data_IF_087305943266
#
_entry.id   IF_087305943266
#
_cell.length_a   1.000
_cell.length_b   1.000
_cell.length_c   1.000
_cell.angle_alpha   90.00
_cell.angle_beta   90.00
_cell.angle_gamma   90.00
#
_symmetry.space_group_name_H-M   'P 1'
#
loop_
_entity.id
_entity.type
_entity.pdbx_description
1 polymer ?
#
# COMPACT_ATOMS: atom_id res chain seq x y z
N UNK A 1 -13.21 10.57 -8.93
CA UNK A 1 -12.03 9.59 -9.22
C UNK A 1 -11.93 7.85 -8.35
N UNK A 2 -11.55 6.97 -9.03
CA UNK A 2 -11.56 5.74 -8.21
C UNK A 2 -10.02 5.21 -7.77
N UNK A 3 -10.02 5.00 -6.86
CA UNK A 3 -8.49 4.60 -5.90
C UNK A 3 -9.10 3.16 -5.77
N UNK A 4 -7.64 2.46 -5.92
CA UNK A 4 -7.44 1.28 -5.79
C UNK A 4 -6.68 0.79 -4.90
N UNK A 5 -6.56 -0.07 -3.89
CA UNK A 5 -5.25 0.17 -3.20
C UNK A 5 -5.37 -1.59 -3.28
N UNK A 6 -3.97 -1.94 -3.32
CA UNK A 6 -4.06 -3.62 -3.21
C UNK A 6 -2.37 -4.20 -2.88
N UNK A 7 -2.46 -4.85 -1.37
CA UNK A 7 -0.78 -5.15 -1.12
C UNK A 7 -1.13 -6.91 -2.60
N UNK A 8 0.35 -6.59 -3.64
CA UNK A 8 0.48 -7.73 -4.79
C UNK A 8 1.28 -8.44 -4.04
N UNK A 9 1.77 -8.83 -2.69
CA UNK A 9 2.92 -9.51 -2.46
C UNK A 9 4.08 -10.07 -3.27
N UNK A 10 4.32 -8.82 -4.03
CA UNK A 10 6.08 -9.17 -4.75
C UNK A 10 5.25 -10.12 -6.37
N UNK A 11 3.94 -10.61 -6.54
CA UNK A 11 3.57 -11.46 -7.45
C UNK A 11 3.71 -12.66 -6.94
N UNK A 12 3.99 -12.93 -5.70
CA UNK A 12 4.44 -14.48 -5.56
C UNK A 12 3.51 -15.47 -5.49
N UNK A 13 1.86 -15.05 -5.27
CA UNK A 13 0.88 -15.89 -5.41
C UNK A 13 0.82 -16.51 -3.82
N UNK A 14 -1.20 -16.84 -3.94
CA UNK A 14 -1.17 -17.53 -3.13
C UNK A 14 -1.06 -18.72 -3.00
N UNK A 15 -0.09 -19.36 -3.16
CA UNK A 15 0.00 -21.14 -3.33
C UNK A 15 -0.88 -21.36 -2.55
N UNK A 16 -1.21 -23.01 -3.14
CA UNK A 16 -1.92 -24.02 -2.40
C UNK A 16 -0.55 -24.69 -0.90
N UNK A 17 0.44 -24.07 -1.14
CA UNK A 17 1.38 -24.79 0.14
C UNK A 17 0.71 -23.97 1.52
N UNK A 18 0.40 -24.81 2.51
CA UNK A 18 0.02 -24.52 3.82
C UNK A 18 1.19 -23.19 4.21
N UNK A 19 0.86 -22.16 4.27
CA UNK A 19 2.13 -21.12 4.57
C UNK A 19 2.47 -21.39 5.96
N UNK A 20 3.20 -22.40 6.51
CA UNK A 20 4.09 -22.58 7.38
C UNK A 20 4.87 -20.90 7.20
N UNK A 21 4.87 -20.44 8.82
CA UNK A 21 5.90 -19.23 9.17
C UNK A 21 6.73 -19.43 8.93
N UNK A 22 7.61 -19.83 8.34
CA UNK A 22 9.44 -20.09 7.89
C UNK A 22 9.42 -18.69 6.88
N UNK A 23 9.84 -17.47 8.24
CA UNK A 23 10.00 -16.39 7.88
C UNK A 23 11.24 -16.42 6.07
N UNK A 24 10.71 -16.19 5.26
CA UNK A 24 11.99 -16.26 4.05
C UNK A 24 11.21 -17.02 3.03
N UNK A 25 10.96 -18.23 3.12
CA UNK A 25 10.54 -19.36 2.02
C UNK A 25 9.56 -19.30 1.12
N UNK A 26 8.37 -18.67 1.17
CA UNK A 26 7.92 -17.97 0.01
C UNK A 26 8.09 -17.11 -0.67
N UNK A 27 8.83 -16.28 -0.39
CA UNK A 27 9.27 -14.79 -0.79
C UNK A 27 10.30 -15.14 -1.51
N UNK A 28 11.06 -16.19 -2.01
CA UNK A 28 11.79 -16.21 -2.62
C UNK A 28 12.11 -16.90 -4.16
N UNK A 29 11.02 -17.45 -4.86
CA UNK A 29 10.43 -17.36 -6.47
C UNK A 29 9.63 -17.14 -6.40
N UNK A 30 9.21 -15.87 -7.59
CA UNK A 30 8.05 -15.93 -8.12
C UNK A 30 7.34 -16.59 -8.86
N UNK A 31 5.98 -16.49 -8.78
CA UNK A 31 5.35 -17.72 -10.13
C UNK A 31 4.70 -16.81 -11.38
N UNK A 32 5.24 -17.56 -12.32
CA UNK A 32 5.04 -17.51 -13.81
C UNK A 32 3.55 -16.78 -13.89
N UNK A 33 2.81 -16.16 -14.31
CA UNK A 33 2.04 -16.02 -14.37
C UNK A 33 0.53 -14.62 -13.77
N UNK A 34 1.49 -14.89 -12.18
CA UNK A 34 0.78 -13.93 -11.57
C UNK A 34 0.41 -12.81 -11.33
N UNK A 35 1.68 -11.97 -12.27
CA UNK A 35 1.78 -10.74 -12.62
C UNK A 35 0.43 -10.17 -13.69
N UNK A 36 0.61 -11.43 -14.39
CA UNK A 36 -0.57 -11.05 -15.47
C UNK A 36 -1.92 -11.27 -15.06
N UNK A 37 -2.00 -12.10 -14.03
CA UNK A 37 -3.68 -12.15 -13.43
C UNK A 37 -3.64 -10.97 -12.64
N UNK A 38 -3.00 -10.42 -11.75
CA UNK A 38 -2.70 -9.10 -11.19
C UNK A 38 -2.72 -8.06 -11.97
N UNK A 39 -2.08 -7.33 -13.49
CA UNK A 39 -2.50 -6.76 -14.42
C UNK A 39 -4.13 -7.02 -15.11
N UNK A 40 -4.48 -8.10 -15.44
CA UNK A 40 -6.06 -8.33 -15.38
C UNK A 40 -7.17 -8.10 -14.73
N UNK A 41 -6.74 -8.41 -13.14
CA UNK A 41 -7.55 -7.62 -12.47
C UNK A 41 -7.75 -6.33 -11.96
N UNK A 42 -6.32 -5.53 -12.11
CA UNK A 42 -6.29 -4.41 -11.67
C UNK A 42 -6.82 -3.56 -13.01
N UNK A 43 -6.92 -4.11 -14.71
CA UNK A 43 -7.63 -3.77 -15.12
C UNK A 43 -8.72 -3.39 -15.29
N UNK A 44 -9.55 -4.55 -15.00
CA UNK A 44 -10.88 -5.22 -14.49
C UNK A 44 -11.47 -3.93 -13.36
N UNK A 45 -10.77 -3.58 -12.58
CA UNK A 45 -10.97 -2.40 -11.96
C UNK A 45 -11.87 -0.90 -12.17
N UNK A 46 -10.75 -0.62 -13.55
CA UNK A 46 -10.19 0.43 -14.11
C UNK A 46 -10.16 1.76 -12.96
N UNK A 47 -9.06 1.38 -12.33
CA UNK A 47 -8.96 2.97 -11.71
C UNK A 47 -8.42 3.97 -12.35
N UNK A 48 -8.54 5.07 -11.07
CA UNK A 48 -7.95 6.31 -11.96
C UNK A 48 -6.38 6.51 -10.96
N UNK A 49 -6.67 5.94 -10.02
CA UNK A 49 -5.24 6.02 -9.03
C UNK A 49 -4.74 4.47 -8.54
N UNK A 50 -3.93 3.87 -8.39
CA UNK A 50 -3.73 2.35 -7.80
C UNK A 50 -2.68 2.97 -6.78
N UNK A 51 -2.43 2.24 -5.30
CA UNK A 51 -1.64 2.18 -4.54
C UNK A 51 -1.29 0.86 -3.99
N UNK A 52 0.00 0.40 -4.70
CA UNK A 52 0.72 -1.08 -4.55
C UNK A 52 1.57 -0.89 -3.69
N UNK A 53 1.40 -2.29 -2.93
CA UNK A 53 1.99 -2.24 -1.91
C UNK A 53 2.79 -3.51 -2.05
N UNK A 54 3.97 -3.69 -1.31
CA UNK A 54 4.77 -4.94 -1.55
C UNK A 54 4.94 -5.39 -3.55
N UNK A 55 5.64 -4.54 -3.85
CA UNK A 55 5.95 -4.53 -4.80
C UNK A 55 7.15 -4.66 -4.94
N UNK A 56 7.66 -5.75 -6.28
CA UNK A 56 9.41 -5.92 -6.62
C UNK A 56 9.44 -5.33 -7.69
N UNK A 57 10.63 -4.46 -7.78
CA UNK A 57 11.36 -3.69 -9.16
C UNK A 57 12.67 -3.72 -9.37
N UNK A 58 12.47 -5.35 -9.99
CA UNK A 58 13.23 -5.71 -10.97
C UNK A 58 14.14 -6.39 -9.79
N UNK A 59 14.11 -7.19 -8.86
CA UNK A 59 14.85 -8.59 -8.40
C UNK A 59 14.65 -9.85 -9.46
N UNK A 60 16.08 -10.27 -8.79
CA UNK A 60 15.83 -11.94 -9.64
C UNK A 60 14.91 -12.66 -8.68
N UNK A 61 13.78 -12.52 -7.77
CA UNK A 61 12.81 -13.22 -7.69
C UNK A 61 11.70 -12.71 -8.95
N UNK A 62 11.50 -11.98 -9.50
CA UNK A 62 10.75 -11.03 -10.61
C UNK A 62 11.26 -11.55 -11.75
N UNK A 63 12.59 -11.79 -11.92
CA UNK A 63 13.35 -12.24 -13.16
C UNK A 63 13.47 -10.90 -14.08
N UNK A 64 14.32 -9.88 -13.22
CA UNK A 64 13.82 -8.77 -13.50
C UNK A 64 13.07 -7.66 -13.76
N UNK A 65 11.89 -7.87 -13.73
CA UNK A 65 10.60 -7.24 -14.40
C UNK A 65 10.50 -6.27 -13.02
N UNK A 66 10.01 -5.18 -13.47
CA UNK A 66 9.84 -3.99 -12.42
C UNK A 66 8.66 -3.86 -12.36
N UNK A 67 7.89 -4.66 -11.14
CA UNK A 67 6.14 -4.72 -11.67
C UNK A 67 5.35 -3.29 -11.35
N UNK A 68 5.44 -2.42 -10.72
CA UNK A 68 5.07 -0.86 -10.88
C UNK A 68 4.84 -0.89 -12.64
N UNK A 69 5.85 -0.40 -12.67
CA UNK A 69 6.30 0.04 -14.42
C UNK A 69 5.19 -0.97 -15.33
N UNK A 70 5.19 -2.57 -15.02
CA UNK A 70 4.83 -3.56 -15.65
C UNK A 70 2.88 -2.92 -15.88
N UNK A 71 2.42 -3.18 -14.84
CA UNK A 71 1.33 -2.70 -14.06
C UNK A 71 0.87 -1.41 -14.76
N UNK A 72 1.75 0.28 -14.42
CA UNK A 72 1.25 0.96 -15.28
C UNK A 72 1.32 1.22 -16.67
N UNK A 73 2.18 0.63 -17.22
CA UNK A 73 1.99 0.36 -18.88
C UNK A 73 0.78 0.07 -18.82
N UNK A 74 0.28 -1.24 -18.47
CA UNK A 74 -0.20 -1.75 -18.82
C UNK A 74 -1.94 -0.88 -18.78
N UNK A 75 -1.93 -0.18 -17.76
CA UNK A 75 -3.28 1.16 -17.81
C UNK A 75 -2.70 1.99 -18.16
N UNK A 76 -2.08 2.54 -18.96
CA UNK A 76 -1.32 3.86 -20.00
C UNK A 76 -1.08 5.11 -18.46
N UNK A 77 -0.55 4.91 -17.38
CA UNK A 77 -0.50 5.25 -15.83
C UNK A 77 0.63 5.62 -16.02
N UNK A 78 0.89 6.78 -15.32
CA UNK A 78 2.36 7.21 -14.84
C UNK A 78 2.53 6.28 -13.59
N UNK A 79 3.60 6.21 -13.33
CA UNK A 79 3.96 5.03 -12.07
C UNK A 79 5.36 6.23 -11.17
N UNK A 80 4.83 6.05 -9.62
CA UNK A 80 5.87 6.71 -8.68
C UNK A 80 6.05 5.62 -8.31
N UNK A 81 7.16 5.14 -7.58
CA UNK A 81 7.82 4.24 -6.57
C UNK A 81 9.11 4.77 -5.81
N UNK A 82 9.26 3.93 -4.56
CA UNK A 82 10.51 4.07 -3.64
C UNK A 82 10.69 2.60 -2.67
N UNK A 83 11.58 2.27 -2.46
CA UNK A 83 12.56 1.27 -2.05
C UNK A 83 11.75 1.42 -0.76
N UNK A 84 11.73 0.26 -0.12
CA UNK A 84 11.33 0.24 1.16
C UNK A 84 12.67 0.54 2.16
N UNK A 85 13.64 0.31 2.16
CA UNK A 85 14.73 0.49 2.64
C UNK A 85 15.54 1.93 2.09
N UNK A 86 15.81 2.66 2.91
CA UNK A 86 16.58 3.66 2.89
C UNK A 86 18.36 3.63 2.78
N UNK A 87 19.15 3.98 2.30
CA UNK A 87 20.53 3.92 2.04
C UNK A 87 21.46 3.35 2.93
N UNK A 88 21.14 3.95 4.02
CA UNK A 88 21.61 3.20 5.20
C UNK A 88 21.37 2.36 5.69
N UNK A 89 20.13 1.03 5.12
CA UNK A 89 20.02 0.18 5.75
C UNK A 89 20.98 -0.67 5.27
N UNK A 90 20.94 -1.66 6.50
CA UNK A 90 21.82 -2.89 6.35
C UNK A 90 20.97 -3.98 5.02
N UNK A 91 19.75 -3.85 4.75
CA UNK A 91 18.92 -4.82 3.81
C UNK A 91 18.84 -4.42 2.34
N UNK A 92 19.33 -3.50 2.38
CA UNK A 92 20.10 -2.87 0.82
C UNK A 92 21.14 -3.58 0.38
N UNK A 93 21.92 -4.73 1.25
CA UNK A 93 22.81 -5.63 1.19
C UNK A 93 22.44 -6.72 0.39
N UNK A 94 20.95 -7.35 0.21
CA UNK A 94 20.43 -8.02 -0.22
C UNK A 94 19.74 -8.17 -1.37
N UNK A 95 19.86 -8.79 -2.41
CA UNK A 95 19.68 -8.35 -3.80
C UNK A 95 18.20 -8.02 -4.02
N UNK A 96 17.63 -9.11 -3.26
CA UNK A 96 16.25 -9.25 -3.13
C UNK A 96 15.41 -8.28 -2.52
N UNK A 97 15.97 -8.02 -0.80
CA UNK A 97 15.08 -7.10 -0.10
C UNK A 97 15.38 -5.23 -0.62
N UNK A 98 16.62 -4.93 -1.19
CA UNK A 98 16.74 -3.82 -2.04
C UNK A 98 15.81 -3.51 -2.70
N UNK A 99 14.91 -4.48 -3.66
CA UNK A 99 13.99 -4.14 -4.70
C UNK A 99 12.73 -4.24 -4.22
N UNK A 100 12.49 -4.10 -3.32
CA UNK A 100 11.38 -4.07 -2.43
C UNK A 100 10.73 -2.62 -2.32
N UNK A 101 9.76 -2.27 -3.15
CA UNK A 101 8.96 -1.31 -2.99
C UNK A 101 7.08 -1.23 -2.83
N UNK A 102 6.91 0.03 -2.34
CA UNK A 102 5.58 0.48 -2.58
C UNK A 102 5.13 1.68 -3.58
N UNK A 103 4.34 1.68 -4.72
CA UNK A 103 4.24 2.65 -5.56
C UNK A 103 3.01 2.97 -5.88
N UNK A 104 2.68 4.96 -6.63
CA UNK A 104 1.23 4.86 -6.96
C UNK A 104 1.51 4.75 -8.41
N UNK A 105 0.23 4.61 -9.00
CA UNK A 105 0.41 4.77 -10.62
C UNK A 105 -1.16 5.44 -10.53
N UNK A 106 -1.15 6.36 -11.14
CA UNK A 106 -2.14 7.54 -11.69
C UNK A 106 -2.46 7.89 -13.32
N UNK A 107 -3.78 7.90 -13.46
CA UNK A 107 -3.70 8.62 -14.77
C UNK A 107 -3.93 10.43 -14.99
N UNK A 108 -4.03 10.55 -13.57
CA UNK A 108 -4.26 11.98 -13.55
C UNK A 108 -3.11 12.66 -13.83
N UNK A 109 -2.69 14.07 -13.73
CA UNK A 109 -1.33 14.49 -13.73
C UNK A 109 -1.11 14.94 -12.43
N UNK A 110 -0.08 14.52 -11.90
CA UNK A 110 0.58 14.38 -10.75
C UNK A 110 1.37 15.37 -10.44
N UNK A 111 1.02 16.39 -9.64
CA UNK A 111 1.52 17.33 -9.31
C UNK A 111 2.63 17.78 -8.18
N UNK A 112 2.70 16.27 -7.34
CA UNK A 112 3.91 16.21 -6.44
C UNK A 112 3.72 15.00 -6.13
N UNK A 113 4.66 14.76 -5.64
CA UNK A 113 5.20 13.31 -5.00
C UNK A 113 6.50 13.90 -3.74
N UNK A 114 6.23 12.52 -2.64
CA UNK A 114 7.07 12.86 -1.27
C UNK A 114 6.95 11.40 -0.55
N UNK A 115 8.21 11.20 -0.02
CA UNK A 115 8.82 10.25 -0.05
C UNK A 115 9.01 10.60 1.60
N UNK A 116 8.31 9.81 2.75
CA UNK A 116 8.24 10.11 4.10
C UNK A 116 8.90 8.67 4.68
N UNK A 117 9.84 8.67 5.72
CA UNK A 117 10.11 7.37 6.43
C UNK A 117 9.95 7.47 7.83
N UNK A 118 9.30 6.48 8.18
CA UNK A 118 9.11 6.51 9.70
C UNK A 118 10.40 6.09 10.22
N UNK A 119 10.58 6.61 11.75
CA UNK A 119 11.94 6.40 12.73
C UNK A 119 11.27 5.13 12.93
N UNK A 120 9.92 4.28 13.35
CA UNK A 120 10.43 3.28 13.76
C UNK A 120 9.67 1.65 12.58
N UNK A 121 10.12 0.63 13.40
CA UNK A 121 9.74 -0.51 12.37
C UNK A 121 10.32 -0.87 11.47
N UNK A 122 10.48 -1.65 10.67
CA UNK A 122 10.23 -2.33 9.23
C UNK A 122 10.22 -1.90 8.29
N UNK A 123 8.99 -1.56 8.37
CA UNK A 123 8.06 -1.09 6.93
C UNK A 123 7.88 0.17 7.29
N UNK A 124 8.70 1.72 6.94
CA UNK A 124 8.70 2.86 6.71
C UNK A 124 8.22 3.46 6.21
N UNK A 125 8.14 3.53 4.62
CA UNK A 125 8.02 4.18 3.98
C UNK A 125 6.75 4.58 3.67
N UNK A 126 6.09 5.82 4.04
CA UNK A 126 4.70 6.55 3.17
C UNK A 126 4.99 7.23 1.77
N UNK A 127 4.41 7.05 1.30
CA UNK A 127 4.06 7.94 -0.28
C UNK A 127 3.18 8.93 -0.14
N UNK A 128 3.42 10.04 -0.13
CA UNK A 128 2.81 11.18 -0.59
C UNK A 128 2.63 11.80 -1.55
N UNK A 129 1.20 11.47 -2.46
CA UNK A 129 0.96 12.24 -4.14
C UNK A 129 0.09 12.81 -3.60
N UNK A 130 0.43 14.21 -4.29
CA UNK A 130 -0.47 15.15 -4.80
C UNK A 130 -0.89 15.56 -5.70
N UNK A 131 -1.97 15.60 -6.16
CA UNK A 131 -3.10 15.33 -7.03
C UNK A 131 -4.27 16.33 -6.90
N UNK A 132 -4.58 16.82 -8.40
CA UNK A 132 -5.51 18.37 -8.22
C UNK A 132 -6.89 17.99 -7.13
N UNK A 133 -6.96 18.81 -6.08
CA UNK A 133 -8.04 18.71 -5.16
C UNK A 133 -7.94 17.77 -4.02
N UNK A 134 -7.13 16.67 -3.88
CA UNK A 134 -5.98 15.93 -3.03
C UNK A 134 -4.87 15.50 -2.67
N UNK A 135 -4.74 15.44 -1.65
CA UNK A 135 -3.73 14.51 -1.31
C UNK A 135 -3.58 13.40 -0.46
N UNK A 136 -2.98 12.36 -1.52
CA UNK A 136 -3.25 10.68 -1.10
C UNK A 136 -2.04 10.00 -0.27
N UNK A 137 -1.82 9.57 0.91
CA UNK A 137 -0.60 8.89 1.79
C UNK A 137 -1.30 7.28 1.29
N UNK A 138 -0.40 6.90 0.76
CA UNK A 138 0.06 5.03 0.78
C UNK A 138 1.11 4.82 1.51
N UNK A 139 0.43 4.17 3.10
CA UNK A 139 0.65 3.48 3.71
C UNK A 139 1.08 1.56 4.07
N UNK A 140 2.19 1.45 5.07
CA UNK A 140 2.19 0.09 4.98
C UNK A 140 2.60 -0.10 6.32
N UNK A 141 1.61 -0.09 7.38
CA UNK A 141 2.16 0.17 8.78
C UNK A 141 2.72 -1.62 9.39
N UNK A 142 3.71 -1.25 10.56
CA UNK A 142 4.01 -2.52 10.81
C UNK A 142 3.56 -3.37 11.81
N UNK A 143 3.75 -4.83 11.51
CA UNK A 143 3.13 -5.96 12.12
C UNK A 143 3.08 -5.51 14.05
N UNK A 144 3.86 -5.15 14.09
CA UNK A 144 4.09 -4.79 16.00
C UNK A 144 3.34 -3.93 16.46
N UNK A 145 2.42 -3.68 17.33
CA UNK A 145 1.64 -2.75 17.60
C UNK A 145 2.20 -1.59 18.12
N UNK A 146 3.16 -1.61 19.32
CA UNK A 146 4.02 -0.20 19.49
C UNK A 146 4.59 0.43 18.42
N UNK A 147 5.17 -0.22 17.39
CA UNK A 147 5.73 0.37 15.78
C UNK A 147 4.51 1.19 15.04
N UNK A 148 3.28 0.15 15.37
CA UNK A 148 1.96 1.02 14.50
C UNK A 148 2.07 1.92 15.02
N UNK A 149 1.76 2.18 16.71
CA UNK A 149 1.51 3.57 17.47
C UNK A 149 2.12 4.82 17.25
N UNK A 150 3.09 4.77 17.22
CA UNK A 150 4.34 5.31 16.34
C UNK A 150 4.46 6.14 15.46
N UNK A 151 4.27 4.89 14.50
CA UNK A 151 4.18 5.48 12.63
C UNK A 151 1.93 5.79 12.74
N UNK A 152 1.31 5.88 13.72
CA UNK A 152 0.57 6.51 13.62
C UNK A 152 0.52 8.16 14.06
N UNK A 153 1.15 7.98 15.16
CA UNK A 153 1.35 9.65 15.66
C UNK A 153 1.82 10.31 14.14
N UNK A 154 3.14 9.77 14.12
CA UNK A 154 4.06 10.26 12.75
C UNK A 154 3.23 10.85 11.48
N UNK A 155 2.27 9.95 10.83
CA UNK A 155 1.37 9.92 10.13
C UNK A 155 0.27 11.08 10.50
N UNK A 156 -0.08 10.87 11.47
CA UNK A 156 -1.00 12.93 12.04
C UNK A 156 -0.22 13.56 12.16
N UNK A 157 1.14 13.84 12.58
CA UNK A 157 2.09 14.73 11.85
C UNK A 157 2.06 15.41 10.50
N UNK A 158 2.47 14.42 9.18
CA UNK A 158 2.17 14.74 8.34
C UNK A 158 0.79 14.80 7.46
N UNK A 159 -0.29 14.41 8.25
CA UNK A 159 -1.63 14.60 7.22
C UNK A 159 -1.69 16.42 7.81
N UNK A 160 -1.87 16.07 9.20
CA UNK A 160 -2.13 18.00 9.65
C UNK A 160 -1.62 18.67 8.94
N UNK A 161 -0.66 18.42 8.22
CA UNK A 161 0.53 19.50 7.38
C UNK A 161 -0.17 19.43 6.15
N UNK A 162 -1.04 18.56 5.74
CA UNK A 162 -1.65 18.86 4.20
C UNK A 162 -3.05 20.05 4.14
N UNK A 163 -2.79 20.62 2.79
CA UNK A 163 -3.29 21.85 2.98
C UNK A 163 -4.45 21.51 1.71
N UNK A 164 -4.52 20.39 1.18
CA UNK A 164 -5.82 19.99 0.51
C UNK A 164 -6.50 18.79 1.15
N UNK A 165 -8.16 18.28 0.96
CA UNK A 165 -8.55 17.05 1.76
C UNK A 165 -7.73 15.94 1.36
N UNK A 166 -7.59 15.47 2.42
CA UNK A 166 -6.53 14.00 2.46
C UNK A 166 -7.48 12.33 2.66
N UNK A 167 -6.52 11.70 1.35
CA UNK A 167 -7.14 10.50 1.99
C UNK A 167 -5.66 9.59 2.36
N UNK A 168 -6.00 8.65 3.69
CA UNK A 168 -5.01 7.50 3.99
C UNK A 168 -5.57 6.40 3.76
N UNK A 169 -4.44 5.95 2.70
CA UNK A 169 -4.60 4.18 2.05
C UNK A 169 -3.57 3.15 2.16
N UNK A 170 -3.82 2.17 2.39
CA UNK A 170 -2.95 0.86 2.77
C UNK A 170 -3.34 -0.19 3.79
N UNK A 171 -2.30 -0.75 4.18
CA UNK A 171 -2.21 -1.71 5.06
C UNK A 171 -1.90 -1.56 6.11
N UNK A 172 -2.45 -0.75 6.71
CA UNK A 172 -2.83 -0.66 8.21
C UNK A 172 -2.19 -2.32 9.66
N UNK A 173 -2.15 -3.23 8.99
CA UNK A 173 -2.16 -4.54 9.58
C UNK A 173 -2.10 -4.16 11.33
N UNK A 174 -3.59 -3.60 11.25
CA UNK A 174 -4.63 -3.89 12.43
C UNK A 174 -5.04 -4.88 12.60
N UNK A 175 -4.74 -5.69 13.74
CA UNK A 175 -5.67 -6.96 13.89
C UNK A 175 -6.73 -6.69 15.11
N UNK A 176 -6.80 -5.91 15.69
CA UNK A 176 -8.11 -5.38 16.50
C UNK A 176 -9.20 -4.68 15.97
N UNK A 177 -8.53 -4.52 14.35
CA UNK A 177 -9.15 -3.45 13.29
C UNK A 177 -9.33 -2.18 13.56
N UNK A 178 -10.42 -1.21 13.67
CA UNK A 178 -10.27 0.62 13.46
C UNK A 178 -9.99 0.97 14.60
N UNK A 179 -10.36 -0.06 15.80
CA UNK A 179 -10.23 0.45 17.85
C UNK A 179 -8.83 1.01 17.56
N UNK A 180 -7.80 0.20 16.59
CA UNK A 180 -6.21 0.70 17.00
C UNK A 180 -5.92 1.65 16.42
N UNK A 181 -7.24 2.53 15.23
CA UNK A 181 -6.43 3.52 15.07
C UNK A 181 -7.54 4.53 15.07
N UNK A 182 -8.70 4.13 16.46
CA UNK A 182 -9.21 5.01 17.09
C UNK A 182 -8.98 6.86 17.15
N UNK A 183 -7.79 6.87 17.95
CA UNK A 183 -7.20 8.13 18.31
C UNK A 183 -6.64 8.81 17.41
N UNK A 184 -6.06 8.44 16.15
CA UNK A 184 -5.04 8.66 14.95
C UNK A 184 -6.77 9.41 14.09
N UNK A 185 -7.35 8.70 13.57
CA UNK A 185 -9.25 9.04 13.15
C UNK A 185 -9.48 10.17 13.70
N UNK A 186 -9.62 10.22 14.81
CA UNK A 186 -10.78 11.37 15.81
C UNK A 186 -9.61 12.15 15.22
N UNK A 187 -8.37 12.42 15.83
CA UNK A 187 -7.29 13.57 15.70
C UNK A 187 -7.10 14.09 14.43
N UNK A 188 -6.59 13.36 13.89
CA UNK A 188 -6.73 13.53 11.96
C UNK A 188 -8.41 14.08 11.28
N UNK A 189 -9.25 14.19 12.06
CA UNK A 189 -10.64 14.22 11.20
C UNK A 189 -11.08 13.21 10.23
N UNK A 190 -10.45 12.01 10.07
CA UNK A 190 -10.50 10.97 9.10
C UNK A 190 -12.02 9.80 9.45
N UNK A 191 -12.58 9.73 8.56
CA UNK A 191 -13.32 8.33 8.83
C UNK A 191 -12.83 7.29 7.75
N UNK A 192 -13.54 6.31 7.96
CA UNK A 192 -13.39 4.82 7.08
C UNK A 192 -14.21 4.98 5.78
N UNK A 193 -13.92 4.79 4.71
CA UNK A 193 -14.33 4.26 3.24
C UNK A 193 -15.44 3.24 3.76
N UNK A 194 -14.93 2.22 4.54
CA UNK A 194 -15.23 0.51 4.81
C UNK A 194 -16.23 0.24 6.00
N UNK A 195 -17.27 1.18 5.96
CA UNK A 195 -18.71 1.60 6.82
C UNK A 195 -19.30 -0.20 6.47
N UNK A 196 -19.34 -0.84 6.07
CA UNK A 196 -19.76 -2.22 5.95
C UNK A 196 -18.71 -3.22 6.75
N UNK A 197 -17.72 -2.85 7.29
CA UNK A 197 -16.73 -3.38 7.65
C UNK A 197 -16.18 -5.02 6.94
N UNK A 198 -16.17 -4.41 5.85
CA UNK A 198 -15.79 -5.52 4.81
C UNK A 198 -14.74 -6.11 4.72
N UNK A 199 -13.95 -7.55 5.71
CA UNK A 199 -12.24 -7.71 5.60
C UNK A 199 -11.98 -7.69 4.31
N UNK A 200 -10.85 -7.72 4.49
CA UNK A 200 -9.93 -7.67 3.44
C UNK A 200 -8.93 -9.15 3.47
N UNK A 201 -8.37 -9.48 4.32
CA UNK A 201 -7.52 -10.29 4.93
C UNK A 201 -7.95 -11.49 5.72
N UNK A 202 -7.51 -13.34 4.87
CA UNK A 202 -6.69 -13.29 3.73
C UNK A 202 -7.34 -12.96 2.51
N UNK A 203 -7.19 -12.94 1.64
CA UNK A 203 -7.61 -12.83 0.51
C UNK A 203 -8.20 -14.20 0.24
N UNK A 204 -8.52 -15.53 0.57
CA UNK A 204 -9.41 -16.20 0.25
C UNK A 204 -10.49 -16.74 0.64
N UNK A 205 -10.36 -16.46 2.21
CA UNK A 205 -11.68 -16.56 3.14
C UNK A 205 -11.57 -15.29 4.17
N UNK A 206 -11.56 -14.10 3.65
CA UNK A 206 -11.72 -12.92 4.79
C UNK A 206 -12.02 -12.80 6.16
N UNK A 207 -11.06 -12.48 6.89
CA UNK A 207 -11.63 -12.44 8.41
C UNK A 207 -11.66 -11.39 8.99
N UNK A 208 -10.61 -10.51 8.44
CA UNK A 208 -9.73 -9.17 9.27
C UNK A 208 -10.15 -8.35 8.23
N UNK A 209 -10.21 -7.16 9.04
CA UNK A 209 -10.19 -5.75 8.06
C UNK A 209 -8.64 -5.31 8.27
N UNK A 210 -7.60 -5.24 7.38
CA UNK A 210 -6.42 -5.02 7.68
C UNK A 210 -5.94 -3.77 6.56
N UNK A 211 -6.41 -3.63 5.73
CA UNK A 211 -6.32 -2.64 4.83
C UNK A 211 -7.77 -1.36 4.53
N UNK A 212 -7.15 -0.22 4.72
CA UNK A 212 -7.72 0.68 4.82
C UNK A 212 -8.42 1.88 3.84
N UNK A 213 -8.99 2.49 3.68
CA UNK A 213 -9.08 3.69 2.97
C UNK A 213 -9.59 5.32 4.00
N UNK A 214 -9.11 5.74 4.07
CA UNK A 214 -9.41 6.50 5.29
C UNK A 214 -9.40 8.07 4.23
N UNK A 215 -10.35 8.68 4.54
CA UNK A 215 -10.77 9.72 4.05
C UNK A 215 -11.31 11.17 4.76
N UNK A 216 -10.58 12.73 4.45
CA UNK A 216 -10.99 13.37 5.43
C UNK A 216 -12.45 14.73 4.98
N UNK A 217 -12.40 15.79 5.60
CA UNK A 217 -13.18 16.57 5.05
C UNK A 217 -13.33 17.20 3.63
N UNK A 218 -13.99 17.75 3.24
CA UNK A 218 -13.94 17.96 1.54
C UNK A 218 -14.04 16.37 0.29
N UNK A 219 -13.92 15.27 1.21
CA UNK A 219 -14.27 14.39 0.25
C UNK A 219 -15.42 13.35 0.13
N UNK A 220 -16.29 12.99 -1.12
CA UNK A 220 -17.32 12.26 -0.71
C UNK A 220 -17.12 10.81 -0.96
N UNK A 221 -17.20 9.87 -0.42
CA UNK A 221 -17.53 8.29 -0.97
C UNK A 221 -18.49 8.13 -1.90
N UNK A 222 -18.82 7.78 -3.00
CA UNK A 222 -19.98 7.35 -3.94
C UNK A 222 -20.01 5.56 -3.97
N UNK A 223 -18.83 5.25 -3.73
CA UNK A 223 -18.61 3.80 -3.58
C UNK A 223 -18.07 3.24 -3.13
N UNK A 224 -17.82 1.74 -2.59
CA UNK A 224 -16.95 1.24 -1.81
C UNK A 224 -16.55 -0.50 -2.04
N UNK A 225 -15.99 -1.19 -2.29
CA UNK A 225 -16.02 -2.30 -2.44
C UNK A 225 -14.53 -3.28 -2.12
N UNK A 226 -14.53 -4.19 -1.59
CA UNK A 226 -13.53 -5.34 -1.50
C UNK A 226 -13.36 -6.41 -2.20
N UNK A 227 -13.01 -6.43 -3.99
CA UNK A 227 -13.02 -7.16 -4.67
C UNK A 227 -12.01 -8.41 -4.37
#
# INVERSE_FOLDING_TARGET
MRLLVYNIRYAVGAGMSPQLPVPGAGYLFGNPGTLDNIIEFVKSCRPDVVGLLEVDVGSVRSGGVNQAEAIAGSLGHFSCYECKYGEESLNQVLPILRKQANAFLAAPHILGERFHYFDTGIKRLVIELELDGVVIFLVHLSLKYRHRQFQLRHLYELVSRARKPVIVAGDFNTFWGENEMFLFMKAAGLRSANTGRVPSYPSRIPRLELDFILYGAGIEITGFDVP
#
